data_IF_064827342506
#
_entry.id   IF_064827342506
#
_cell.length_a   1.000
_cell.length_b   1.000
_cell.length_c   1.000
_cell.angle_alpha   90.00
_cell.angle_beta   90.00
_cell.angle_gamma   90.00
#
_symmetry.space_group_name_H-M   'P 1'
#
loop_
_entity.id
_entity.type
_entity.pdbx_description
1 polymer ?
#
# COMPACT_ATOMS: atom_id res chain seq x y z
N UNK A 1 -11.29 3.33 21.72
CA UNK A 1 -10.64 3.33 20.49
C UNK A 1 -11.40 2.90 19.13
N UNK A 2 -11.91 3.62 18.22
CA UNK A 2 -13.11 3.03 17.06
C UNK A 2 -12.71 1.95 16.45
N UNK A 3 -13.02 0.59 16.87
CA UNK A 3 -12.96 -0.73 16.00
C UNK A 3 -13.31 -0.20 14.52
N UNK A 4 -11.88 -0.06 13.82
CA UNK A 4 -12.17 -0.05 12.28
C UNK A 4 -13.09 -1.19 11.96
N UNK A 5 -14.56 -0.72 10.80
CA UNK A 5 -15.64 -1.83 10.54
C UNK A 5 -14.68 -2.43 9.49
N UNK A 6 -14.99 -4.11 9.17
CA UNK A 6 -14.89 -4.30 8.10
C UNK A 6 -15.08 -3.69 6.94
N UNK A 7 -16.33 -3.63 6.76
CA UNK A 7 -17.38 -2.63 6.10
C UNK A 7 -17.32 -1.78 5.13
N UNK A 8 -16.85 -0.52 6.47
CA UNK A 8 -16.29 0.32 5.75
C UNK A 8 -15.10 0.69 4.95
N UNK A 9 -14.02 -0.38 5.46
CA UNK A 9 -12.77 -0.51 4.48
C UNK A 9 -13.47 -1.05 3.31
N UNK A 10 -13.54 -2.27 3.11
CA UNK A 10 -14.40 -2.42 1.81
C UNK A 10 -14.97 -1.38 0.93
N UNK A 11 -15.79 -0.59 1.89
CA UNK A 11 -16.78 0.49 0.61
C UNK A 11 -15.79 1.55 0.43
N UNK A 12 -15.14 1.39 1.30
CA UNK A 12 -13.25 2.66 0.51
C UNK A 12 -12.44 1.95 -0.40
N UNK A 13 -12.60 0.99 -0.25
CA UNK A 13 -11.69 0.18 -1.41
C UNK A 13 -11.97 -0.16 -2.41
N UNK A 14 -13.29 -0.30 -2.40
CA UNK A 14 -14.32 -0.39 -3.59
C UNK A 14 -14.26 1.15 -4.66
N UNK A 15 -14.41 2.09 -3.80
CA UNK A 15 -14.19 3.37 -4.46
C UNK A 15 -12.84 4.07 -4.21
N UNK A 16 -11.63 3.35 -4.41
CA UNK A 16 -10.13 3.50 -4.30
C UNK A 16 -9.80 4.44 -5.50
N UNK A 17 -10.51 4.16 -6.90
CA UNK A 17 -9.91 5.21 -7.78
C UNK A 17 -11.31 6.21 -7.64
N UNK A 18 -12.32 6.94 -7.17
CA UNK A 18 -12.48 7.84 -6.88
C UNK A 18 -11.94 9.20 -5.85
N UNK A 19 -11.05 9.07 -5.47
CA UNK A 19 -9.92 9.38 -4.57
C UNK A 19 -9.47 10.25 -5.56
N UNK A 20 -9.09 11.65 -4.56
CA UNK A 20 -7.96 12.20 -5.43
C UNK A 20 -6.49 11.86 -4.48
N UNK A 21 -5.26 12.21 -4.63
CA UNK A 21 -3.87 11.85 -3.98
C UNK A 21 -4.37 11.79 -2.03
N UNK A 22 -4.55 12.88 -1.94
CA UNK A 22 -4.90 13.56 -0.53
C UNK A 22 -5.92 12.37 0.51
N UNK A 23 -6.82 12.02 -0.14
CA UNK A 23 -7.85 10.99 0.29
C UNK A 23 -7.17 9.88 -0.05
N UNK A 24 -6.26 9.16 -0.76
CA UNK A 24 -5.80 8.30 -1.26
C UNK A 24 -5.06 7.92 0.38
N UNK A 25 -4.11 8.52 0.47
CA UNK A 25 -3.08 8.49 1.37
C UNK A 25 -4.06 8.42 3.06
N UNK A 26 -5.15 9.57 3.04
CA UNK A 26 -5.93 9.23 4.19
C UNK A 26 -6.51 7.61 4.52
N UNK A 27 -7.46 6.99 3.32
CA UNK A 27 -7.61 5.52 3.16
C UNK A 27 -6.83 5.07 3.47
N UNK A 28 -5.30 4.77 2.73
CA UNK A 28 -4.32 3.97 3.11
C UNK A 28 -3.37 3.73 4.51
N UNK A 29 -3.98 5.17 5.47
CA UNK A 29 -3.39 5.39 6.53
C UNK A 29 -4.30 4.54 6.88
N UNK A 30 -5.51 4.70 6.81
CA UNK A 30 -6.83 3.54 7.53
C UNK A 30 -6.77 1.80 7.37
N UNK A 31 -6.41 1.67 5.98
CA UNK A 31 -6.07 0.33 5.75
C UNK A 31 -5.06 0.12 6.80
N UNK A 32 -3.83 0.38 6.58
CA UNK A 32 -3.21 -0.22 7.34
C UNK A 32 -3.12 -0.01 9.00
N UNK A 33 -3.92 0.06 9.34
CA UNK A 33 -4.55 0.23 10.68
C UNK A 33 -5.52 -1.24 10.88
N UNK A 34 -6.10 -1.67 9.77
CA UNK A 34 -7.31 -2.69 10.05
C UNK A 34 -6.47 -4.29 9.47
N UNK A 35 -6.41 -4.88 10.46
CA UNK A 35 -6.44 -6.47 10.41
C UNK A 35 -7.43 -7.12 9.42
N UNK A 36 -6.88 -7.54 8.48
CA UNK A 36 -7.64 -8.43 7.53
C UNK A 36 -8.06 -10.25 8.27
N UNK A 37 -9.13 -10.55 8.50
CA UNK A 37 -9.49 -11.83 8.96
C UNK A 37 -8.85 -12.85 8.00
N UNK A 38 -8.60 -13.00 6.91
CA UNK A 38 -8.17 -14.17 6.40
C UNK A 38 -7.35 -14.07 5.39
N UNK A 39 -6.69 -14.70 4.59
CA UNK A 39 -5.44 -14.84 3.74
C UNK A 39 -6.13 -14.43 2.35
N UNK A 40 -7.32 -14.73 1.80
CA UNK A 40 -7.87 -14.28 0.32
C UNK A 40 -8.35 -13.15 1.06
N UNK A 41 -8.76 -12.40 1.99
CA UNK A 41 -9.23 -10.98 2.30
C UNK A 41 -7.86 -9.90 1.65
N UNK A 42 -6.47 -10.39 2.07
CA UNK A 42 -5.56 -9.94 2.16
C UNK A 42 -5.06 -9.80 0.45
N UNK A 43 -5.42 -10.83 -0.25
CA UNK A 43 -4.94 -10.78 -1.56
C UNK A 43 -5.78 -9.96 -2.50
N UNK A 44 -7.30 -9.72 -1.63
CA UNK A 44 -8.44 -9.14 -2.82
C UNK A 44 -7.71 -7.56 -2.41
N UNK A 45 -7.51 -7.36 -0.89
CA UNK A 45 -6.89 -5.61 -0.62
C UNK A 45 -5.74 -5.32 -1.61
N UNK A 46 -4.79 -6.60 -2.00
CA UNK A 46 -3.33 -6.43 -2.24
C UNK A 46 -3.51 -5.89 -4.05
N UNK A 47 -4.49 -6.36 -4.33
CA UNK A 47 -4.64 -6.36 -6.06
C UNK A 47 -6.09 -5.51 -6.57
N UNK A 48 -6.99 -4.96 -5.50
CA UNK A 48 -7.51 -3.00 -5.69
C UNK A 48 -6.10 -2.09 -5.11
N UNK A 49 -5.17 -2.05 -4.69
CA UNK A 49 -4.29 -1.73 -4.51
C UNK A 49 -2.98 -1.48 -5.32
N UNK A 50 -2.93 -2.55 -6.26
CA UNK A 50 -2.02 -2.78 -7.59
C UNK A 50 -2.11 -1.61 -8.22
N UNK A 51 -3.17 -1.07 -8.74
CA UNK A 51 -2.85 0.47 -9.99
C UNK A 51 -2.69 1.54 -9.10
N UNK A 52 -3.15 1.72 -7.65
CA UNK A 52 -2.35 2.54 -6.76
C UNK A 52 -1.04 2.47 -6.83
N UNK A 53 0.14 1.39 -6.90
CA UNK A 53 1.24 1.42 -7.03
C UNK A 53 1.73 1.72 -8.40
N UNK A 54 0.98 2.34 -9.61
CA UNK A 54 1.09 3.05 -10.83
C UNK A 54 1.01 4.30 -10.57
N UNK A 55 0.60 5.36 -10.11
CA UNK A 55 0.49 6.44 -9.89
C UNK A 55 1.61 7.23 -9.66
N UNK A 56 1.68 8.43 -10.60
CA UNK A 56 2.87 9.33 -10.76
C UNK A 56 3.33 9.94 -9.30
N UNK A 57 2.67 10.10 -7.93
CA UNK A 57 2.68 10.69 -6.77
C UNK A 57 3.27 9.53 -5.86
N UNK A 58 4.42 9.91 -5.98
CA UNK A 58 5.54 9.44 -4.80
C UNK A 58 5.24 9.31 -3.27
N UNK A 59 4.35 9.83 -2.51
CA UNK A 59 3.53 9.68 -1.34
C UNK A 59 2.76 8.65 -1.49
N UNK A 60 1.53 8.68 -2.42
CA UNK A 60 0.75 7.56 -2.39
C UNK A 60 1.03 6.55 -2.84
N UNK A 61 2.15 6.10 -3.78
CA UNK A 61 2.78 4.95 -4.00
C UNK A 61 3.73 4.43 -2.84
N UNK A 62 4.48 5.38 -1.95
CA UNK A 62 4.87 4.49 -0.31
C UNK A 62 4.21 4.37 0.55
N UNK A 63 3.16 5.12 0.40
CA UNK A 63 1.93 4.69 1.80
C UNK A 63 2.07 3.59 1.20
N UNK A 64 1.26 3.06 -0.06
CA UNK A 64 0.39 1.54 -0.73
C UNK A 64 1.46 0.46 -0.24
N UNK A 65 3.18 0.80 -0.49
CA UNK A 65 3.81 0.27 -0.22
C UNK A 65 4.23 -0.53 1.51
N UNK A 66 3.73 0.91 2.34
CA UNK A 66 3.77 0.42 4.05
C UNK A 66 2.45 -0.44 4.08
N UNK A 67 1.08 -0.46 3.33
CA UNK A 67 0.23 -0.84 4.00
C UNK A 67 0.26 -2.44 3.13
N UNK A 68 1.39 -2.75 2.46
CA UNK A 68 1.70 -4.14 1.73
C UNK A 68 2.56 -4.73 2.44
N UNK A 69 3.69 -4.19 2.89
CA UNK A 69 4.24 -4.57 4.12
C UNK A 69 3.47 -5.05 5.31
N UNK A 70 2.50 -4.24 5.82
CA UNK A 70 1.54 -4.32 7.03
C UNK A 70 0.97 -5.48 7.04
N UNK A 71 0.08 -5.51 5.92
CA UNK A 71 -0.47 -6.78 5.58
C UNK A 71 -0.24 -7.99 5.59
N UNK A 72 1.24 -8.14 4.91
CA UNK A 72 1.89 -9.55 4.61
C UNK A 72 2.94 -9.67 5.70
N UNK A 73 2.87 -8.89 6.93
CA UNK A 73 3.99 -8.87 7.58
C UNK A 73 3.76 -10.47 8.41
N UNK A 74 3.03 -11.29 8.36
CA UNK A 74 2.39 -12.57 9.54
C UNK A 74 2.40 -13.59 8.21
N UNK A 75 2.87 -13.33 6.87
CA UNK A 75 2.50 -14.28 5.78
C UNK A 75 3.65 -14.44 4.59
N UNK A 76 4.83 -15.00 5.37
CA UNK A 76 6.07 -15.41 4.67
C UNK A 76 6.48 -16.01 3.52
N UNK A 77 5.01 -16.36 3.15
CA UNK A 77 4.98 -16.78 1.87
C UNK A 77 4.00 -16.00 0.60
N UNK A 78 4.14 -14.96 1.20
CA UNK A 78 3.79 -13.68 0.21
C UNK A 78 4.70 -12.82 0.02
N UNK A 79 5.90 -12.56 0.78
CA UNK A 79 6.72 -11.79 0.93
C UNK A 79 7.10 -12.16 -0.76
N UNK A 80 7.65 -13.23 -0.83
CA UNK A 80 8.08 -13.48 -2.30
C UNK A 80 7.54 -12.75 -3.28
N UNK A 81 6.07 -13.00 -3.36
CA UNK A 81 5.31 -12.19 -4.82
C UNK A 81 5.31 -10.73 -4.27
N UNK A 82 5.29 -10.48 -2.73
CA UNK A 82 5.36 -8.87 -2.64
C UNK A 82 6.34 -8.24 -3.41
N UNK A 83 7.76 -8.87 -3.39
CA UNK A 83 9.06 -8.38 -3.80
C UNK A 83 8.83 -8.05 -5.18
N UNK A 84 8.69 -8.95 -6.14
CA UNK A 84 8.29 -9.09 -7.55
C UNK A 84 7.44 -7.61 -7.59
N UNK A 85 6.04 -7.98 -6.92
CA UNK A 85 5.20 -6.78 -7.34
C UNK A 85 5.86 -5.16 -6.89
N UNK A 86 6.39 -5.23 -6.02
CA UNK A 86 7.17 -3.84 -5.54
C UNK A 86 8.50 -3.34 -6.11
N UNK A 87 9.34 -4.57 -6.65
CA UNK A 87 10.53 -4.06 -7.46
C UNK A 87 10.25 -2.84 -8.16
N UNK A 88 9.36 -3.01 -9.39
CA UNK A 88 9.11 -2.27 -10.40
C UNK A 88 8.96 -0.61 -9.97
N UNK A 89 8.11 -0.27 -9.06
CA UNK A 89 7.45 0.77 -8.34
C UNK A 89 8.45 1.31 -7.90
N UNK A 90 9.49 0.82 -6.74
CA UNK A 90 10.24 1.02 -6.16
C UNK A 90 11.66 1.92 -7.09
N UNK A 91 11.92 1.07 -8.05
CA UNK A 91 12.90 1.24 -8.91
C UNK A 91 12.34 2.60 -9.85
N UNK A 92 10.96 2.84 -10.23
CA UNK A 92 10.22 3.83 -10.76
C UNK A 92 10.40 4.66 -10.08
N UNK A 93 10.25 5.19 -8.88
CA UNK A 93 10.75 6.32 -7.80
C UNK A 93 11.88 6.28 -7.55
N UNK A 94 12.69 5.48 -7.07
CA UNK A 94 14.20 5.61 -7.21
C UNK A 94 14.40 6.64 -8.35
N UNK A 95 14.31 6.28 -9.61
CA UNK A 95 14.50 6.66 -10.51
C UNK A 95 13.78 8.35 -11.25
N UNK A 96 12.61 8.39 -10.44
CA UNK A 96 12.05 9.61 -10.72
C UNK A 96 12.05 10.68 -9.52
N UNK A 97 12.65 10.16 -8.84
CA UNK A 97 12.85 10.97 -6.92
C UNK A 97 14.18 11.56 -7.15
N UNK A 98 13.95 12.97 -6.36
CA UNK A 98 15.42 13.81 -6.13
C UNK A 98 16.13 12.62 -5.31
N UNK A 99 17.10 12.84 -5.06
CA UNK A 99 18.52 12.12 -4.09
C UNK A 99 17.41 12.13 -2.72
N UNK A 100 17.20 12.99 -2.08
CA UNK A 100 15.88 12.96 -0.93
C UNK A 100 15.00 11.96 -0.70
N UNK A 101 14.46 12.15 -1.48
CA UNK A 101 13.04 10.77 -2.01
C UNK A 101 14.00 9.25 -1.86
N UNK A 102 15.09 9.54 -2.45
CA UNK A 102 15.67 7.93 -2.84
C UNK A 102 16.58 8.25 -1.20
N UNK A 103 16.50 8.81 -0.47
CA UNK A 103 17.75 8.46 0.57
C UNK A 103 16.21 8.03 1.78
N UNK A 104 15.04 8.30 2.15
CA UNK A 104 13.71 8.42 2.50
C UNK A 104 13.05 7.01 2.40
N UNK A 105 13.36 6.58 0.89
CA UNK A 105 12.58 4.86 0.33
C UNK A 105 13.81 4.05 0.88
N UNK A 106 15.02 4.44 0.99
CA UNK A 106 16.36 3.23 1.83
C UNK A 106 16.09 3.18 3.36
N UNK A 107 15.77 4.13 3.78
CA UNK A 107 15.55 4.37 5.00
C UNK A 107 14.15 3.19 5.66
N UNK A 108 13.32 3.18 4.72
CA UNK A 108 11.81 2.58 5.16
C UNK A 108 12.20 1.07 4.92
N UNK A 109 13.02 0.89 3.85
CA UNK A 109 12.84 -0.57 3.52
C UNK A 109 14.31 -1.24 4.12
N UNK A 110 14.86 -0.73 4.74
CA UNK A 110 15.73 -1.39 6.06
C UNK A 110 15.02 -1.37 7.46
#
# INVERSE_FOLDING_TARGET
GMAINQAIIHHLLGRINDFNEWGLCQVLDLVGRYTPADDQEVFNIMNMLDPVLRTSNSGVVLATIKVFIQLTRHMAHLHAQLYERLKAPILTLLASGTPELAYCLLKHTE
#
